data_IF_138924051731
#
_entry.id   IF_138924051731
#
_cell.length_a   1.000
_cell.length_b   1.000
_cell.length_c   1.000
_cell.angle_alpha   90.00
_cell.angle_beta   90.00
_cell.angle_gamma   90.00
#
_symmetry.space_group_name_H-M   'P 1'
#
loop_
_entity.id
_entity.type
_entity.pdbx_description
1 polymer ?
#
# COMPACT_ATOMS: atom_id res chain seq x y z
N UNK A 1 8.23 -9.76 1.75
CA UNK A 1 7.83 -9.67 2.92
C UNK A 1 8.85 -9.64 4.19
N UNK A 2 9.90 -10.88 4.03
CA UNK A 2 10.69 -11.08 4.94
C UNK A 2 11.43 -9.53 5.40
N UNK A 3 11.86 -8.84 4.54
CA UNK A 3 12.73 -7.36 4.53
C UNK A 3 11.98 -6.81 5.59
N UNK A 4 10.46 -6.58 5.15
CA UNK A 4 9.68 -5.95 5.75
C UNK A 4 9.15 -5.83 7.18
N UNK A 5 9.14 -7.35 7.21
CA UNK A 5 8.99 -7.94 8.73
C UNK A 5 9.81 -7.80 10.05
N UNK A 6 11.00 -7.50 9.23
CA UNK A 6 12.64 -7.50 10.08
C UNK A 6 12.50 -5.99 10.39
N UNK A 7 12.10 -5.11 9.29
CA UNK A 7 11.92 -3.41 9.66
C UNK A 7 10.88 -3.27 10.56
N UNK A 8 9.69 -4.31 10.87
CA UNK A 8 8.79 -4.31 11.74
C UNK A 8 8.43 -3.11 12.32
N UNK A 9 7.67 -1.88 11.50
CA UNK A 9 6.94 -0.45 11.97
C UNK A 9 5.52 -0.64 12.30
N UNK A 10 4.83 -0.06 13.22
CA UNK A 10 3.95 -0.95 13.88
C UNK A 10 2.22 0.29 12.58
N UNK A 11 2.46 0.66 11.78
CA UNK A 11 1.56 1.94 11.31
C UNK A 11 1.83 0.93 9.83
N UNK A 12 2.62 0.35 9.25
CA UNK A 12 2.98 -0.01 8.21
C UNK A 12 2.59 -1.79 8.61
N UNK A 13 1.46 -2.24 7.61
CA UNK A 13 1.00 -3.31 7.68
C UNK A 13 0.56 -3.79 6.08
N UNK A 14 1.70 -4.90 6.18
CA UNK A 14 1.93 -5.85 4.91
C UNK A 14 0.59 -6.72 4.53
N UNK A 15 0.37 -7.14 3.56
CA UNK A 15 -0.63 -8.00 3.43
C UNK A 15 -0.62 -9.14 3.98
N UNK A 16 -1.56 -9.97 4.35
CA UNK A 16 -0.78 -11.16 5.37
C UNK A 16 -1.57 -12.44 4.29
N UNK A 17 -0.72 -13.14 4.26
CA UNK A 17 -1.22 -14.91 3.08
C UNK A 17 -1.42 -15.74 4.35
N UNK A 18 -2.95 -16.17 4.06
CA UNK A 18 -3.04 -17.54 4.43
C UNK A 18 -2.53 -18.73 4.29
N UNK A 19 -2.74 -18.87 5.65
CA UNK A 19 -1.47 -20.24 5.98
C UNK A 19 -2.43 -21.23 4.56
N UNK A 20 -1.06 -22.25 4.19
CA UNK A 20 -1.43 -23.42 3.09
C UNK A 20 -1.78 -22.63 2.01
N UNK A 21 -1.31 -20.98 1.38
CA UNK A 21 -1.25 -20.12 1.06
C UNK A 21 0.30 -20.12 0.14
N UNK A 22 -0.17 -19.58 -1.15
CA UNK A 22 1.16 -19.22 -1.81
C UNK A 22 0.60 -17.92 -2.62
N UNK A 23 1.79 -16.52 -2.50
CA UNK A 23 1.01 -15.78 -3.46
C UNK A 23 2.66 -15.16 -4.47
N UNK A 24 1.96 -15.08 -5.57
CA UNK A 24 3.22 -14.36 -6.35
C UNK A 24 3.32 -13.03 -6.31
N UNK A 25 3.42 -12.40 -5.78
CA UNK A 25 3.42 -11.28 -5.29
C UNK A 25 3.51 -10.20 -6.43
N UNK A 26 2.65 -10.47 -7.50
CA UNK A 26 2.42 -9.37 -8.80
C UNK A 26 2.86 -8.35 -8.52
N UNK A 27 1.76 -7.54 -7.31
CA UNK A 27 2.10 -6.24 -6.81
C UNK A 27 2.36 -6.29 -5.34
N UNK A 28 3.72 -5.84 -4.34
CA UNK A 28 3.83 -5.48 -3.41
C UNK A 28 2.51 -4.52 -2.52
N UNK A 29 1.98 -4.89 -2.09
CA UNK A 29 0.42 -3.88 -1.46
C UNK A 29 0.96 -3.86 0.24
N UNK A 30 1.18 -2.31 0.77
CA UNK A 30 1.18 -2.47 2.00
C UNK A 30 0.06 -1.30 2.71
N UNK A 31 -0.06 -1.03 3.49
CA UNK A 31 -1.46 0.19 4.26
C UNK A 31 -0.27 0.75 5.06
N UNK A 32 -0.61 2.16 4.81
CA UNK A 32 0.36 3.06 5.44
C UNK A 32 -0.68 3.96 6.08
N UNK A 33 -0.30 5.22 6.50
CA UNK A 33 -0.99 6.42 7.37
C UNK A 33 -0.55 7.34 6.13
N UNK A 34 -2.04 8.14 6.36
CA UNK A 34 -1.18 9.80 5.78
C UNK A 34 -0.13 8.91 4.21
N UNK A 35 -1.07 8.53 3.88
CA UNK A 35 -0.72 7.92 2.51
C UNK A 35 -0.19 8.87 1.35
N UNK A 36 -0.61 9.61 0.94
CA UNK A 36 -0.78 11.26 0.19
C UNK A 36 0.68 11.83 0.14
N UNK A 37 0.96 12.06 1.29
CA UNK A 37 1.90 12.56 2.38
C UNK A 37 3.65 11.39 2.04
N UNK A 38 2.92 10.08 2.53
CA UNK A 38 3.76 9.37 2.21
C UNK A 38 4.47 9.50 0.77
N UNK A 39 3.69 9.08 -0.30
CA UNK A 39 4.21 8.89 -1.68
C UNK A 39 4.84 10.23 -1.93
N UNK A 40 4.28 11.34 -1.62
CA UNK A 40 5.43 12.74 -2.00
C UNK A 40 6.83 12.61 -1.46
N UNK A 41 6.85 11.93 -0.65
CA UNK A 41 8.32 12.00 0.92
C UNK A 41 9.02 11.01 -0.10
N UNK A 42 8.47 9.60 -0.56
CA UNK A 42 8.91 8.70 -0.90
C UNK A 42 9.58 8.81 -2.64
N UNK A 43 8.38 9.80 -3.85
CA UNK A 43 8.94 10.08 -4.59
C UNK A 43 10.05 10.97 -4.74
N UNK A 44 10.13 11.88 -4.11
CA UNK A 44 11.23 12.80 -3.58
C UNK A 44 12.57 12.09 -3.32
N UNK A 45 12.69 11.22 -2.75
CA UNK A 45 13.55 10.12 -2.68
C UNK A 45 13.79 8.96 -3.60
N UNK A 46 13.07 9.75 -5.03
CA UNK A 46 13.11 8.32 -6.23
C UNK A 46 12.47 7.13 -6.16
N UNK A 47 11.21 6.49 -5.01
CA UNK A 47 10.90 5.73 -4.93
C UNK A 47 9.17 5.95 -5.99
N UNK A 48 9.31 5.21 -6.68
CA UNK A 48 7.85 4.91 -7.35
C UNK A 48 7.67 4.44 -6.38
N UNK A 49 5.74 4.71 -6.34
CA UNK A 49 4.60 3.94 -5.92
C UNK A 49 3.58 3.75 -7.02
N UNK A 50 2.46 3.38 -6.75
CA UNK A 50 1.04 2.87 -7.59
C UNK A 50 0.02 2.64 -6.06
N UNK A 51 -1.14 3.17 -6.61
CA UNK A 51 -2.42 2.58 -5.95
C UNK A 51 -3.15 2.25 -6.57
N UNK A 52 -3.71 1.07 -5.70
CA UNK A 52 -4.57 -0.16 -6.69
C UNK A 52 -5.49 -0.22 -5.54
N UNK A 53 -6.65 0.28 -5.83
CA UNK A 53 -7.28 1.14 -6.38
C UNK A 53 -7.58 2.60 -5.38
N UNK A 54 -7.65 3.70 -5.53
CA UNK A 54 -7.81 4.91 -4.66
C UNK A 54 -9.16 5.01 -4.52
N UNK A 55 -10.71 4.23 -5.29
CA UNK A 55 -11.85 4.41 -4.96
C UNK A 55 -12.88 3.29 -5.14
N UNK A 56 -13.13 2.68 -3.97
CA UNK A 56 -13.57 2.23 -4.06
C UNK A 56 -14.99 1.38 -5.33
N UNK A 57 -15.47 0.37 -5.59
CA UNK A 57 -16.07 0.66 -6.36
C UNK A 57 -17.41 1.14 -6.39
N UNK A 58 -18.56 1.16 -5.20
CA UNK A 58 -19.14 1.52 -5.29
C UNK A 58 -19.45 2.92 -5.21
N UNK A 59 -18.09 3.64 -5.06
CA UNK A 59 -18.07 5.18 -5.42
C UNK A 59 -17.95 5.74 -6.42
N UNK A 60 -17.32 4.75 -8.05
CA UNK A 60 -17.35 5.30 -8.57
C UNK A 60 -18.10 5.92 -9.34
N UNK A 61 -17.98 6.84 -10.53
CA UNK A 61 -18.67 8.05 -10.75
C UNK A 61 -20.15 7.49 -11.74
N UNK A 62 -19.44 6.06 -12.42
CA UNK A 62 -20.82 5.52 -13.14
C UNK A 62 -22.15 5.00 -11.91
N UNK A 63 -21.74 4.30 -10.69
CA UNK A 63 -22.66 4.32 -9.68
C UNK A 63 -23.47 5.77 -9.36
N UNK A 64 -22.83 6.80 -9.24
CA UNK A 64 -23.65 8.03 -8.65
C UNK A 64 -25.31 7.85 -9.61
N UNK A 65 -26.12 8.16 -8.05
CA UNK A 65 -27.41 7.96 -7.76
C UNK A 65 -28.05 7.12 -7.56
N UNK A 66 -27.19 5.65 -7.70
CA UNK A 66 -27.76 4.31 -7.65
C UNK A 66 -28.14 4.34 -6.26
N UNK A 67 -28.80 3.03 -5.80
CA UNK A 67 -28.61 2.58 -4.61
C UNK A 67 -27.48 2.20 -3.72
N UNK A 68 -26.67 1.51 -5.04
CA UNK A 68 -24.68 1.14 -4.63
C UNK A 68 -24.03 2.40 -4.05
N UNK A 69 -24.54 3.81 -4.78
CA UNK A 69 -23.33 4.81 -3.84
C UNK A 69 -23.36 5.26 -2.67
N UNK A 70 -25.07 5.05 -2.12
CA UNK A 70 -25.27 5.37 -0.91
C UNK A 70 -25.17 3.93 -0.10
N UNK A 71 -24.41 2.61 -0.26
CA UNK A 71 -24.11 1.78 0.63
C UNK A 71 -23.02 2.14 1.26
N UNK A 72 -22.28 1.40 2.73
CA UNK A 72 -20.91 1.68 2.85
C UNK A 72 -20.20 0.40 3.27
N UNK A 73 -19.21 0.12 2.96
CA UNK A 73 -18.46 -1.04 3.47
C UNK A 73 -17.19 -0.14 4.09
N UNK A 74 -17.11 -0.20 5.10
CA UNK A 74 -16.14 0.41 5.54
C UNK A 74 -14.90 -0.35 5.45
N UNK A 75 -14.58 -1.67 5.72
CA UNK A 75 -13.58 -2.17 5.38
C UNK A 75 -12.60 -2.03 4.00
N UNK A 76 -13.40 -1.91 3.09
CA UNK A 76 -13.29 -1.52 1.52
C UNK A 76 -12.84 -0.19 1.30
N UNK A 77 -13.50 0.68 2.23
CA UNK A 77 -13.40 2.54 2.30
C UNK A 77 -11.66 2.51 2.88
N UNK A 78 -11.73 2.11 4.03
CA UNK A 78 -10.41 2.40 4.74
C UNK A 78 -9.61 1.58 4.01
N UNK A 79 -9.84 0.39 3.20
CA UNK A 79 -8.06 0.02 2.67
C UNK A 79 -8.35 0.80 1.22
N UNK A 80 -8.96 1.66 0.50
CA UNK A 80 -8.83 2.70 -0.46
C UNK A 80 -8.23 3.61 0.11
N UNK A 81 -8.23 4.15 1.12
CA UNK A 81 -7.68 5.27 1.85
C UNK A 81 -5.72 4.98 2.34
N UNK A 82 -6.01 3.50 2.24
CA UNK A 82 -4.34 3.20 3.07
C UNK A 82 -3.46 2.32 2.65
N UNK A 83 -4.14 2.00 1.23
CA UNK A 83 -3.33 0.88 0.36
C UNK A 83 -2.21 1.46 -0.63
N UNK A 84 -1.38 1.16 -0.63
CA UNK A 84 -0.02 1.26 -1.63
C UNK A 84 1.22 0.47 -1.73
N UNK A 85 1.65 0.49 -3.09
CA UNK A 85 2.10 -0.95 -3.87
C UNK A 85 3.59 -0.17 -4.12
N UNK A 86 4.76 -0.87 -3.36
CA UNK A 86 6.15 -0.78 -3.92
C UNK A 86 6.46 -1.28 -5.55
N UNK A 87 7.78 -0.80 -5.38
CA UNK A 87 8.28 -1.68 -6.74
C UNK A 87 8.66 -2.86 -6.38
N UNK A 88 8.21 -3.67 -7.29
CA UNK A 88 8.10 -5.01 -7.50
C UNK A 88 8.61 -5.72 -8.93
N UNK A 89 9.96 -6.34 -9.03
CA UNK A 89 9.74 -6.77 -10.23
C UNK A 89 10.48 -8.21 -9.99
N UNK A 90 10.41 -9.44 -10.55
CA UNK A 90 11.47 -10.53 -10.72
C UNK A 90 12.81 -10.44 -10.03
N UNK A 91 13.56 -9.85 -10.94
CA UNK A 91 15.27 -9.26 -10.38
C UNK A 91 15.35 -8.43 -9.68
N UNK A 92 14.46 -7.67 -8.88
CA UNK A 92 14.59 -6.55 -7.60
C UNK A 92 15.42 -7.35 -6.33
N UNK A 93 16.83 -6.81 -6.71
CA UNK A 93 17.71 -7.49 -5.76
C UNK A 93 17.71 -6.77 -3.73
N UNK A 94 18.18 -7.61 -3.17
CA UNK A 94 17.64 -7.83 -1.85
C UNK A 94 18.18 -5.86 -0.91
N UNK A 95 19.13 -5.64 -1.27
CA UNK A 95 20.07 -4.30 -1.38
C UNK A 95 19.36 -3.34 -1.96
N UNK A 96 18.56 -3.22 -2.75
CA UNK A 96 17.48 -2.28 -3.50
C UNK A 96 15.89 -2.60 -3.03
N UNK A 97 15.89 -3.55 -2.21
CA UNK A 97 14.73 -3.65 -1.52
C UNK A 97 14.67 -2.96 -0.46
N UNK A 98 16.04 -3.56 0.68
CA UNK A 98 16.00 -2.87 2.04
C UNK A 98 16.20 -1.26 1.50
N UNK A 99 16.68 -0.99 0.94
CA UNK A 99 16.36 0.87 0.40
C UNK A 99 15.19 1.11 0.29
N UNK A 100 14.15 0.43 -0.41
CA UNK A 100 12.40 0.58 -0.34
C UNK A 100 12.52 0.74 0.77
N UNK A 101 12.66 -0.02 1.79
CA UNK A 101 11.82 -0.43 2.81
C UNK A 101 12.50 0.78 3.73
N UNK A 102 13.28 0.59 4.03
CA UNK A 102 14.29 2.15 4.56
C UNK A 102 13.75 3.74 4.40
N UNK A 103 13.40 3.93 3.36
CA UNK A 103 12.60 5.00 2.81
C UNK A 103 11.23 5.01 3.03
N UNK A 104 11.06 3.76 2.95
CA UNK A 104 9.22 3.86 3.32
C UNK A 104 8.94 3.53 5.03
N UNK A 105 9.66 3.52 5.98
CA UNK A 105 9.82 3.82 7.12
C UNK A 105 9.91 4.89 7.29
N UNK A 106 10.89 5.72 7.15
CA UNK A 106 11.50 6.89 7.28
C UNK A 106 10.31 8.34 6.83
N UNK A 107 9.71 7.52 5.82
CA UNK A 107 8.47 8.08 4.98
C UNK A 107 7.23 8.48 5.82
N UNK A 108 6.75 7.33 6.65
CA UNK A 108 5.93 6.97 7.16
C UNK A 108 6.47 8.11 8.67
N UNK A 109 7.11 7.64 9.47
CA UNK A 109 7.73 8.57 10.84
C UNK A 109 8.12 9.72 10.30
N UNK A 110 8.08 10.83 9.23
CA UNK A 110 7.91 11.71 8.84
C UNK A 110 6.94 12.34 8.65
N UNK A 111 5.85 11.79 8.31
CA UNK A 111 4.67 12.58 8.18
C UNK A 111 3.62 11.95 9.45
N UNK A 112 3.78 11.26 10.61
CA UNK A 112 3.02 10.72 11.84
C UNK A 112 2.96 12.31 12.34
#
# INVERSE_FOLDING_TARGET
ARLLANAAHPQIRPVTVAEGNTSVYAQYTVRVPNRAQVIEVLKANGVPTAVHYPMCLHKQPVYAGTPLAAQSFPHAEKAADEVLSLPMYPDIDHALQAQIIDHLVAAVESTL
#
